data_IF_187202813613
#
_entry.id   IF_187202813613
#
_cell.length_a   1.000
_cell.length_b   1.000
_cell.length_c   1.000
_cell.angle_alpha   90.00
_cell.angle_beta   90.00
_cell.angle_gamma   90.00
#
_symmetry.space_group_name_H-M   'P 1'
#
loop_
_entity.id
_entity.type
_entity.pdbx_description
1 polymer ?
#
# COMPACT_ATOMS: atom_id res chain seq x y z
N UNK A 1 -5.38 -17.43 -17.62
CA UNK A 1 -6.24 -17.29 -16.98
C UNK A 1 -5.01 -17.05 -15.91
N UNK A 2 -5.58 -15.79 -14.71
CA UNK A 2 -4.72 -15.00 -14.17
C UNK A 2 -4.43 -16.34 -12.81
N UNK A 3 -3.64 -16.00 -12.01
CA UNK A 3 -2.65 -17.10 -11.23
C UNK A 3 -3.26 -16.01 -10.07
N UNK A 4 -3.24 -17.67 -8.88
CA UNK A 4 -3.84 -17.08 -7.43
C UNK A 4 -3.01 -15.60 -7.14
N UNK A 5 -1.46 -15.30 -7.17
CA UNK A 5 -0.41 -14.23 -6.69
C UNK A 5 -1.40 -13.07 -7.54
N UNK A 6 -1.68 -13.29 -8.82
CA UNK A 6 -2.09 -11.88 -9.41
C UNK A 6 -3.44 -11.50 -9.42
N UNK A 7 -4.68 -12.53 -8.97
CA UNK A 7 -5.56 -12.31 -8.72
C UNK A 7 -5.50 -11.53 -7.03
N UNK A 8 -4.53 -11.76 -6.47
CA UNK A 8 -4.35 -11.05 -4.56
C UNK A 8 -4.21 -9.87 -4.72
N UNK A 9 -3.00 -10.02 -6.08
CA UNK A 9 -2.54 -8.38 -6.22
C UNK A 9 -3.13 -7.43 -6.71
N UNK A 10 -4.03 -7.74 -7.36
CA UNK A 10 -5.32 -6.80 -7.89
C UNK A 10 -6.18 -6.39 -6.78
N UNK A 11 -6.57 -7.49 -6.05
CA UNK A 11 -7.39 -7.27 -4.96
C UNK A 11 -6.80 -6.05 -3.91
N UNK A 12 -5.57 -6.59 -3.32
CA UNK A 12 -4.89 -5.58 -2.86
C UNK A 12 -4.82 -3.85 -3.55
N UNK A 13 -4.52 -4.11 -4.82
CA UNK A 13 -4.42 -2.77 -5.21
C UNK A 13 -5.97 -1.84 -5.75
N UNK A 14 -7.08 -2.68 -6.00
CA UNK A 14 -8.33 -2.23 -5.73
C UNK A 14 -8.42 -1.51 -4.16
N UNK A 15 -7.93 -2.33 -2.90
CA UNK A 15 -8.17 -1.46 -1.80
C UNK A 15 -7.88 -0.57 -1.63
N UNK A 16 -6.41 -0.62 -1.73
CA UNK A 16 -5.49 0.97 -1.69
C UNK A 16 -6.38 1.95 -2.62
N UNK A 17 -6.60 1.48 -3.74
CA UNK A 17 -7.57 2.64 -4.63
C UNK A 17 -8.42 3.03 -4.17
N UNK A 18 -9.35 2.26 -2.60
CA UNK A 18 -10.98 3.24 -1.98
C UNK A 18 -9.59 4.37 -0.89
N UNK A 19 -8.57 4.70 -0.96
CA UNK A 19 -8.19 5.13 0.05
C UNK A 19 -8.82 7.42 -1.13
N UNK A 20 -9.43 7.55 0.06
CA UNK A 20 -9.84 8.91 -0.58
C UNK A 20 -8.80 9.78 -0.69
N UNK A 21 -7.95 9.93 0.27
CA UNK A 21 -6.53 11.01 0.11
C UNK A 21 -5.58 10.88 -1.04
N UNK A 22 -6.08 11.82 -2.34
CA UNK A 22 -4.81 11.35 -3.20
C UNK A 22 -3.64 12.31 -2.92
N UNK A 23 -2.78 11.82 -3.36
CA UNK A 23 -1.10 12.65 -3.87
C UNK A 23 -1.25 12.95 -5.68
N UNK A 24 -0.18 13.90 -5.84
CA UNK A 24 0.61 14.21 -6.93
C UNK A 24 1.48 13.04 -7.34
N UNK A 25 1.91 12.37 -8.09
CA UNK A 25 3.27 11.74 -8.69
C UNK A 25 3.72 12.75 -9.49
N UNK A 26 4.64 12.33 -9.87
CA UNK A 26 5.60 13.09 -10.91
C UNK A 26 5.67 13.20 -11.91
N UNK A 27 5.20 13.02 -12.74
CA UNK A 27 4.15 13.17 -14.17
C UNK A 27 2.96 14.29 -13.97
N UNK A 28 2.68 14.11 -12.64
CA UNK A 28 1.43 15.48 -12.82
C UNK A 28 0.10 15.10 -12.61
N UNK A 29 -0.44 13.39 -12.57
CA UNK A 29 -1.03 12.77 -12.49
C UNK A 29 -1.76 12.67 -10.90
N UNK A 30 -2.78 12.12 -10.49
CA UNK A 30 -3.18 12.38 -9.51
C UNK A 30 -3.74 10.47 -8.95
N UNK A 31 -3.65 10.28 -7.51
CA UNK A 31 -3.82 8.25 -7.19
C UNK A 31 -4.07 8.89 -5.91
N UNK A 32 -4.40 7.56 -5.08
CA UNK A 32 -4.98 7.29 -3.91
C UNK A 32 -3.27 6.94 -3.23
N UNK A 33 -3.27 7.48 -2.17
CA UNK A 33 -2.64 7.80 -1.42
C UNK A 33 -1.35 6.80 -0.85
N UNK A 34 -2.36 5.59 -0.49
CA UNK A 34 -2.04 4.30 -0.28
C UNK A 34 -1.41 3.66 -1.24
N UNK A 35 -2.39 3.63 -2.38
CA UNK A 35 -2.25 3.18 -3.80
C UNK A 35 -0.61 3.73 -4.30
N UNK A 36 -0.38 4.82 -4.36
CA UNK A 36 0.98 5.53 -4.81
C UNK A 36 2.30 4.47 -4.19
N UNK A 37 1.51 4.66 -2.57
CA UNK A 37 2.97 4.14 -1.83
C UNK A 37 3.14 2.53 -1.50
N UNK A 38 1.67 1.93 -1.92
CA UNK A 38 1.93 0.68 -2.19
C UNK A 38 2.96 0.38 -3.51
N UNK A 39 2.86 1.16 -4.63
CA UNK A 39 3.67 0.62 -5.77
C UNK A 39 4.95 1.00 -5.94
N UNK A 40 4.81 2.48 -5.22
CA UNK A 40 6.52 2.70 -4.99
C UNK A 40 7.22 1.23 -3.98
N UNK A 41 6.39 0.98 -3.22
CA UNK A 41 7.28 -0.02 -1.94
C UNK A 41 7.79 -1.13 -3.17
N UNK A 42 7.15 -1.34 -3.82
CA UNK A 42 7.35 -2.83 -4.60
C UNK A 42 8.39 -2.17 -5.61
N UNK A 43 8.73 -1.22 -6.35
CA UNK A 43 9.17 -1.13 -7.04
C UNK A 43 10.28 -0.61 -6.32
N UNK A 44 10.42 -0.38 -5.16
CA UNK A 44 11.65 -0.24 -3.95
C UNK A 44 12.21 -1.73 -3.59
N UNK A 45 11.00 -2.80 -3.63
CA UNK A 45 11.49 -4.46 -2.79
C UNK A 45 12.74 -4.68 -4.82
N UNK A 46 11.81 -4.15 -5.46
CA UNK A 46 12.54 -4.98 -6.89
C UNK A 46 14.14 -4.17 -6.76
N UNK A 47 14.47 -3.27 -6.29
CA UNK A 47 15.64 -2.45 -6.30
C UNK A 47 16.53 -3.56 -5.19
N UNK A 48 16.35 -3.93 -4.06
CA UNK A 48 16.80 -4.61 -2.95
C UNK A 48 17.15 -5.69 -3.03
N UNK A 49 15.93 -6.68 -3.71
CA UNK A 49 16.16 -8.20 -3.58
C UNK A 49 16.24 -8.65 -5.31
N UNK A 50 17.23 -9.12 -5.51
CA UNK A 50 17.20 -9.39 -6.90
C UNK A 50 15.25 -10.49 -7.53
N UNK A 51 15.67 -11.34 -6.43
CA UNK A 51 14.29 -12.00 -6.93
C UNK A 51 12.96 -12.31 -5.74
N UNK A 52 12.57 -11.56 -5.69
CA UNK A 52 11.33 -12.10 -4.45
C UNK A 52 10.47 -12.95 -4.49
N UNK A 53 10.08 -13.80 -3.51
CA UNK A 53 9.00 -14.18 -3.76
C UNK A 53 7.98 -13.84 -3.95
N UNK A 54 6.62 -14.64 -4.03
CA UNK A 54 5.33 -14.41 -4.40
C UNK A 54 4.90 -13.86 -3.08
N UNK A 55 5.02 -14.52 -1.73
CA UNK A 55 4.38 -14.14 -1.11
C UNK A 55 5.52 -12.78 -0.46
N UNK A 56 6.30 -12.41 -0.19
CA UNK A 56 7.70 -11.30 -0.35
C UNK A 56 6.77 -10.14 -0.86
N UNK A 57 6.13 -9.91 -2.10
CA UNK A 57 5.70 -8.82 -3.54
C UNK A 57 4.40 -8.92 -2.41
N UNK A 58 3.63 -10.14 -2.13
CA UNK A 58 2.49 -9.96 -1.76
C UNK A 58 1.93 -8.86 -0.26
N UNK A 59 3.17 -9.12 0.36
CA UNK A 59 3.46 -8.36 2.11
C UNK A 59 3.65 -6.93 2.01
N UNK A 60 4.58 -7.15 0.56
CA UNK A 60 5.11 -5.06 0.65
C UNK A 60 3.65 -4.83 -0.28
N UNK A 61 3.24 -5.31 -0.81
CA UNK A 61 2.51 -4.41 -1.38
C UNK A 61 0.77 -4.19 -0.45
N UNK A 62 0.76 -5.37 0.72
CA UNK A 62 -0.40 -5.10 1.19
C UNK A 62 0.27 -4.03 2.29
N UNK A 63 1.57 -3.45 2.48
CA UNK A 63 1.69 -2.11 3.33
C UNK A 63 0.29 -1.12 3.25
N UNK A 64 0.23 -1.03 4.80
CA UNK A 64 -0.90 0.02 5.22
C UNK A 64 -2.24 -0.31 4.18
N UNK A 65 -2.56 -1.78 4.13
CA UNK A 65 -3.73 -1.87 3.32
C UNK A 65 -4.88 -1.46 4.61
N UNK A 66 -5.95 -0.94 3.80
CA UNK A 66 -7.08 -0.55 4.75
C UNK A 66 -7.06 0.80 5.96
N UNK A 67 -5.70 1.30 5.87
CA UNK A 67 -5.02 2.23 6.78
C UNK A 67 -5.88 3.35 7.33
N UNK A 68 -6.21 4.11 6.52
CA UNK A 68 -7.06 5.02 6.85
C UNK A 68 -8.71 4.47 7.28
N UNK A 69 -8.90 3.76 6.82
CA UNK A 69 -10.49 3.44 7.97
C UNK A 69 -10.51 3.36 9.21
N UNK A 70 -9.09 3.46 9.81
CA UNK A 70 -8.62 4.00 11.32
C UNK A 70 -8.55 5.25 11.41
N UNK A 71 -9.57 6.38 11.69
CA UNK A 71 -8.90 7.63 12.11
C UNK A 71 -8.16 7.37 13.56
N UNK A 72 -7.26 8.48 13.41
CA UNK A 72 -6.37 8.57 14.57
C UNK A 72 -7.19 9.18 15.59
N UNK A 73 -7.87 10.08 15.38
CA UNK A 73 -9.08 11.02 16.23
C UNK A 73 -9.42 10.46 17.29
N UNK A 74 -9.74 8.60 17.20
CA UNK A 74 -10.29 8.12 17.64
C UNK A 74 -9.71 7.28 18.84
N UNK A 75 -8.42 7.71 19.14
CA UNK A 75 -7.82 7.69 20.18
C UNK A 75 -7.43 8.87 21.29
N UNK A 76 -7.94 8.41 22.75
CA UNK A 76 -8.19 9.83 23.77
C UNK A 76 -6.49 10.32 23.51
N UNK A 77 -6.30 11.45 23.40
CA UNK A 77 -5.17 12.00 24.24
C UNK A 77 -4.36 11.08 25.53
N UNK A 78 -3.14 10.18 25.33
CA UNK A 78 -3.05 9.19 26.25
C UNK A 78 -2.35 8.32 25.80
N UNK A 79 -1.21 8.30 24.82
CA UNK A 79 0.06 7.52 25.05
C UNK A 79 1.19 8.48 25.25
N UNK A 80 1.70 8.43 26.37
CA UNK A 80 2.87 8.96 26.52
C UNK A 80 3.73 8.28 26.20
N UNK A 81 4.45 8.58 25.60
CA UNK A 81 6.24 7.38 25.71
C UNK A 81 7.04 8.00 26.18
N UNK A 82 7.53 7.92 27.06
CA UNK A 82 9.05 8.10 27.79
C UNK A 82 10.12 7.79 26.91
#
# INVERSE_FOLDING_TARGET
MPTAFDQTLAAIDALHAEDPRATNLADGTSMPQELAYAQRMSEWLERVHDAPDEVLRLAVRAQHLQRWLVPRDEYPEGRVVI
#
